data_IF_757520539598
#
_entry.id   IF_757520539598
#
_cell.length_a   1.000
_cell.length_b   1.000
_cell.length_c   1.000
_cell.angle_alpha   90.00
_cell.angle_beta   90.00
_cell.angle_gamma   90.00
#
_symmetry.space_group_name_H-M   'P 1'
#
loop_
_entity.id
_entity.type
_entity.pdbx_description
1 polymer ?
#
# COMPACT_ATOMS: atom_id res chain seq x y z
N UNK A 1 -67.99 25.56 -17.36
CA UNK A 1 -67.31 24.65 -17.46
C UNK A 1 -65.72 25.38 -18.20
N UNK A 2 -64.85 25.30 -17.58
CA UNK A 2 -63.27 26.46 -17.64
C UNK A 2 -62.46 25.56 -17.72
N UNK A 3 -61.93 25.38 -18.31
CA UNK A 3 -60.59 24.64 -19.00
C UNK A 3 -59.19 25.17 -18.45
N UNK A 4 -58.49 24.19 -17.93
CA UNK A 4 -57.35 24.73 -17.12
C UNK A 4 -56.18 24.49 -18.20
N UNK A 5 -55.60 25.57 -18.34
CA UNK A 5 -54.00 24.97 -19.56
C UNK A 5 -53.17 24.13 -18.98
N UNK A 6 -53.01 23.15 -19.92
CA UNK A 6 -51.34 22.75 -19.61
C UNK A 6 -50.49 23.05 -19.45
N UNK A 7 -49.56 23.08 -18.47
CA UNK A 7 -48.22 23.16 -18.47
C UNK A 7 -47.07 22.12 -19.32
N UNK A 8 -46.93 22.43 -20.21
CA UNK A 8 -45.70 21.55 -20.65
C UNK A 8 -44.44 22.12 -19.81
N UNK A 9 -44.18 20.66 -18.97
CA UNK A 9 -42.63 20.83 -18.82
C UNK A 9 -41.74 20.25 -19.63
N UNK A 10 -40.36 20.81 -20.05
CA UNK A 10 -39.21 20.35 -20.78
C UNK A 10 -38.64 19.46 -20.01
N UNK A 11 -38.17 18.68 -20.93
CA UNK A 11 -37.42 17.03 -20.44
C UNK A 11 -36.39 17.54 -21.18
N UNK A 12 -34.88 17.69 -20.54
CA UNK A 12 -33.66 17.89 -20.97
C UNK A 12 -32.91 16.46 -20.76
N UNK A 13 -33.08 15.35 -21.32
CA UNK A 13 -31.80 14.74 -21.82
C UNK A 13 -30.53 15.15 -21.49
N UNK A 14 -29.62 13.78 -21.11
CA UNK A 14 -28.35 13.77 -21.11
C UNK A 14 -27.40 14.98 -21.17
N UNK A 15 -26.77 14.99 -20.04
CA UNK A 15 -25.17 15.25 -20.41
C UNK A 15 -24.17 14.29 -19.17
N UNK A 16 -23.90 12.99 -19.61
CA UNK A 16 -22.99 12.00 -18.47
C UNK A 16 -21.84 12.72 -18.17
N UNK A 17 -21.89 12.88 -16.91
CA UNK A 17 -20.99 13.06 -16.05
C UNK A 17 -20.52 11.68 -15.74
N UNK A 18 -20.21 10.69 -16.26
CA UNK A 18 -19.08 9.89 -15.79
C UNK A 18 -18.11 10.15 -15.44
N UNK A 19 -17.95 10.75 -14.12
CA UNK A 19 -16.95 11.18 -13.54
C UNK A 19 -16.70 9.70 -12.61
N UNK A 20 -15.74 9.18 -12.48
CA UNK A 20 -15.58 7.76 -12.16
C UNK A 20 -15.17 8.09 -10.76
N UNK A 21 -15.99 7.53 -9.82
CA UNK A 21 -15.67 7.76 -8.39
C UNK A 21 -14.80 7.25 -7.84
N UNK A 22 -13.72 6.36 -8.39
CA UNK A 22 -12.12 6.58 -8.63
C UNK A 22 -11.44 7.39 -8.74
N UNK A 23 -11.43 8.72 -9.18
CA UNK A 23 -10.96 9.88 -9.36
C UNK A 23 -11.35 10.57 -8.32
N UNK A 24 -12.17 10.49 -7.49
CA UNK A 24 -11.87 11.47 -6.42
C UNK A 24 -11.13 10.72 -4.82
N UNK A 25 -11.26 8.84 -4.85
CA UNK A 25 -10.59 8.42 -4.43
C UNK A 25 -8.89 8.54 -3.88
N UNK A 26 -8.74 9.30 -5.33
CA UNK A 26 -6.98 9.19 -5.26
C UNK A 26 -6.41 9.92 -4.34
N UNK A 27 -6.78 11.10 -4.11
CA UNK A 27 -6.22 12.03 -3.53
C UNK A 27 -5.95 12.11 -2.07
N UNK A 28 -6.98 11.22 -0.99
CA UNK A 28 -7.10 11.53 0.18
C UNK A 28 -6.21 10.74 1.05
N UNK A 29 -5.51 9.33 -0.02
CA UNK A 29 -4.39 8.60 0.97
C UNK A 29 -3.07 8.56 0.33
N UNK A 30 -2.62 10.11 -0.16
CA UNK A 30 -1.80 10.18 -0.57
C UNK A 30 -0.20 10.91 0.91
N UNK A 31 0.25 9.80 0.73
CA UNK A 31 1.52 10.30 2.00
C UNK A 31 2.91 10.07 1.40
N UNK A 32 4.01 10.70 2.05
CA UNK A 32 5.69 10.63 1.92
C UNK A 32 6.06 9.67 3.25
N UNK A 33 6.75 8.57 2.42
CA UNK A 33 7.71 7.61 3.47
C UNK A 33 8.78 8.36 4.49
N UNK A 34 9.08 9.51 3.86
CA UNK A 34 10.08 10.46 4.58
C UNK A 34 9.57 10.89 6.10
N UNK A 35 8.06 11.50 5.54
CA UNK A 35 7.20 12.00 6.38
C UNK A 35 6.74 10.89 7.76
N UNK A 36 6.14 9.95 7.26
CA UNK A 36 5.59 8.88 7.87
C UNK A 36 6.97 8.20 8.62
N UNK A 37 7.78 8.04 8.59
CA UNK A 37 8.93 7.70 8.89
C UNK A 37 9.33 8.35 10.71
N UNK A 38 9.28 9.93 9.88
CA UNK A 38 9.62 10.37 11.28
C UNK A 38 8.72 10.15 12.74
N UNK A 39 7.44 10.19 12.32
CA UNK A 39 6.75 9.78 13.56
C UNK A 39 6.94 8.25 14.17
N UNK A 40 7.22 7.37 13.46
CA UNK A 40 7.72 6.25 13.87
C UNK A 40 9.06 6.19 14.59
N UNK A 41 10.09 7.04 13.96
CA UNK A 41 11.19 7.14 14.88
C UNK A 41 10.82 8.28 16.49
N UNK A 42 10.44 8.79 16.23
CA UNK A 42 9.88 9.62 17.37
C UNK A 42 8.71 8.81 18.50
N UNK A 43 7.72 7.80 17.94
CA UNK A 43 7.43 6.67 18.89
C UNK A 43 8.06 5.75 19.32
N UNK A 44 9.42 5.31 18.91
CA UNK A 44 10.57 4.31 19.09
C UNK A 44 11.52 4.81 19.70
N UNK A 45 11.70 6.44 19.60
CA UNK A 45 12.65 6.92 20.50
C UNK A 45 11.76 6.79 22.08
N UNK A 46 10.69 7.16 21.86
CA UNK A 46 9.76 7.65 23.18
C UNK A 46 9.76 6.04 24.21
N UNK A 47 9.49 4.91 23.37
CA UNK A 47 9.72 3.84 23.86
C UNK A 47 11.21 3.10 24.59
N UNK A 48 12.07 3.51 23.70
CA UNK A 48 13.76 2.95 23.82
C UNK A 48 13.84 4.15 25.55
N UNK A 49 13.12 5.63 25.45
CA UNK A 49 13.36 6.22 26.60
C UNK A 49 13.03 6.02 27.69
N UNK A 50 11.45 5.52 27.87
CA UNK A 50 10.93 5.01 29.14
C UNK A 50 11.46 3.61 29.48
N UNK A 51 12.14 2.38 28.95
CA UNK A 51 12.59 1.89 28.93
C UNK A 51 14.31 1.92 29.89
N UNK A 52 14.43 2.75 29.20
CA UNK A 52 16.00 3.27 29.48
C UNK A 52 15.72 4.04 30.82
N UNK A 53 15.09 4.85 31.27
CA UNK A 53 14.40 5.76 32.33
C UNK A 53 15.44 7.32 32.02
N UNK A 54 15.66 7.68 31.07
CA UNK A 54 16.30 7.89 30.51
C UNK A 54 15.77 8.70 28.89
N UNK A 55 16.13 9.79 28.25
CA UNK A 55 16.51 10.00 26.89
C UNK A 55 17.30 9.35 26.05
N UNK A 56 17.07 8.25 25.40
CA UNK A 56 17.83 7.83 24.78
C UNK A 56 18.64 8.59 23.38
N UNK A 57 17.94 9.98 23.23
CA UNK A 57 18.65 10.80 22.38
C UNK A 57 18.05 10.71 20.83
N UNK A 58 19.44 10.41 19.71
CA UNK A 58 19.49 10.33 18.01
C UNK A 58 19.42 8.85 17.91
N UNK A 59 20.13 8.36 19.10
CA UNK A 59 21.18 6.98 19.03
C UNK A 59 19.45 5.96 18.56
N UNK A 60 18.89 5.90 19.11
CA UNK A 60 17.64 5.28 18.89
C UNK A 60 16.88 5.37 17.67
N UNK A 61 17.17 6.46 16.48
CA UNK A 61 16.36 6.81 15.64
C UNK A 61 18.27 5.50 14.91
N UNK A 62 19.33 5.60 15.27
CA UNK A 62 20.25 4.98 14.39
C UNK A 62 19.68 3.36 14.30
N UNK A 63 19.14 2.60 15.75
CA UNK A 63 19.18 1.60 16.37
C UNK A 63 17.87 1.10 15.36
N UNK A 64 16.59 2.24 15.27
CA UNK A 64 15.76 1.50 14.35
C UNK A 64 16.23 1.58 12.94
N UNK A 65 16.27 2.28 12.25
CA UNK A 65 16.99 1.84 10.89
C UNK A 65 17.74 1.06 10.63
N UNK A 66 18.85 0.89 11.38
CA UNK A 66 19.32 -0.66 11.53
C UNK A 66 18.76 -1.79 11.37
N UNK A 67 17.26 -1.98 12.46
CA UNK A 67 16.46 -2.91 12.80
C UNK A 67 15.46 -2.95 11.86
N UNK A 68 14.65 -1.71 11.38
CA UNK A 68 13.64 -1.76 11.17
C UNK A 68 13.01 -1.08 10.21
N UNK A 69 14.05 -0.90 9.37
CA UNK A 69 13.78 0.07 8.26
C UNK A 69 13.32 -0.59 7.08
N UNK A 70 13.83 -1.89 6.91
CA UNK A 70 13.42 -2.74 5.27
C UNK A 70 11.97 -3.49 5.91
N UNK A 71 12.07 -3.96 6.80
CA UNK A 71 10.41 -4.37 7.41
C UNK A 71 9.33 -3.06 7.21
N UNK A 72 9.96 -2.26 7.39
CA UNK A 72 8.96 -0.61 7.55
C UNK A 72 8.66 -0.50 6.05
N UNK A 73 10.21 -0.23 5.16
CA UNK A 73 9.71 -0.16 3.79
C UNK A 73 8.85 -0.69 3.19
N UNK A 74 9.32 -2.36 3.59
CA UNK A 74 8.54 -3.54 2.58
C UNK A 74 6.83 -3.56 3.24
N UNK A 75 6.60 -2.68 4.15
CA UNK A 75 4.82 -2.46 4.40
C UNK A 75 4.49 -1.56 3.69
N UNK A 76 4.93 -0.58 3.51
CA UNK A 76 4.43 0.60 2.58
C UNK A 76 4.52 0.30 1.29
N UNK A 77 5.47 -0.39 1.12
CA UNK A 77 5.22 -0.66 -0.76
C UNK A 77 4.20 -1.87 -1.01
N UNK A 78 4.27 -2.76 0.19
CA UNK A 78 3.02 -3.52 0.06
C UNK A 78 1.63 -2.32 -0.54
N UNK A 79 0.95 -1.75 0.43
CA UNK A 79 0.29 -1.18 0.69
C UNK A 79 0.08 -0.04 -0.70
N UNK A 80 1.07 0.30 -1.29
CA UNK A 80 1.45 1.23 -2.66
C UNK A 80 0.63 0.41 -3.49
N UNK A 81 1.14 -1.06 -3.75
CA UNK A 81 1.25 -2.13 -4.64
C UNK A 81 -0.50 -2.41 -5.02
N UNK A 82 -0.87 -2.27 -3.74
CA UNK A 82 -2.55 -3.11 -3.30
C UNK A 82 -3.36 -1.77 -3.44
N UNK A 83 -3.02 -0.54 -3.64
CA UNK A 83 -3.62 0.79 -3.79
C UNK A 83 -4.38 0.99 -2.77
N UNK A 84 -3.71 0.69 -1.71
CA UNK A 84 -4.30 1.47 -0.19
C UNK A 84 -3.71 2.77 0.01
N UNK A 85 -2.63 2.98 -0.68
CA UNK A 85 -2.33 4.58 0.06
C UNK A 85 -0.72 4.19 -0.67
N UNK A 86 -1.13 6.01 -1.50
CA UNK A 86 -0.23 5.98 -2.81
C UNK A 86 1.08 6.88 -1.58
N UNK A 87 2.41 6.31 -2.21
CA UNK A 87 3.91 6.71 -1.68
C UNK A 87 4.42 7.25 -2.31
N UNK A 88 4.94 9.03 -1.94
CA UNK A 88 5.34 9.90 -3.04
C UNK A 88 6.51 9.44 -3.37
N UNK A 89 7.44 8.66 -2.84
CA UNK A 89 8.88 8.12 -2.95
C UNK A 89 8.48 7.05 -3.74
N UNK A 90 7.60 5.91 -4.15
CA UNK A 90 7.68 5.08 -5.27
C UNK A 90 6.76 5.36 -6.01
N UNK A 91 7.05 4.78 -7.20
CA UNK A 91 6.66 4.66 -8.83
C UNK A 91 5.24 4.43 -8.79
N UNK A 92 4.69 5.56 -9.82
CA UNK A 92 3.81 6.19 -9.81
C UNK A 92 2.47 5.02 -10.40
N UNK A 93 3.25 4.13 -11.61
CA UNK A 93 2.97 3.40 -12.38
C UNK A 93 2.90 1.98 -11.41
N UNK A 94 3.35 1.84 -10.28
CA UNK A 94 3.24 0.70 -9.38
C UNK A 94 2.12 0.48 -8.47
N UNK A 95 1.12 1.69 -8.22
CA UNK A 95 0.24 1.83 -7.43
C UNK A 95 -0.85 1.20 -7.75
N UNK A 96 -1.52 0.11 -6.78
CA UNK A 96 -2.48 -0.58 -7.23
C UNK A 96 -1.87 -2.02 -8.59
N UNK A 97 -0.90 -2.23 -8.69
CA UNK A 97 -0.50 -3.22 -9.29
C UNK A 97 -1.23 -4.37 -9.59
N UNK A 98 -0.67 -4.78 -8.22
CA UNK A 98 -1.38 -6.28 -7.27
C UNK A 98 -2.58 -6.60 -7.49
N UNK A 99 -3.20 -5.42 -7.46
CA UNK A 99 -4.85 -4.90 -7.40
C UNK A 99 -5.74 -4.69 -8.82
N UNK A 100 -5.08 -4.75 -9.57
CA UNK A 100 -5.12 -4.67 -11.06
C UNK A 100 -4.63 -5.91 -11.89
N UNK A 101 -3.50 -6.73 -11.23
CA UNK A 101 -3.26 -7.84 -11.80
C UNK A 101 -3.74 -9.27 -11.31
N UNK A 102 -4.45 -8.92 -9.98
CA UNK A 102 -4.77 -10.62 -9.61
C UNK A 102 -6.27 -9.64 -9.13
N UNK A 103 -7.28 -8.85 -10.05
CA UNK A 103 -8.25 -8.86 -9.44
C UNK A 103 -9.50 -9.83 -9.07
N UNK A 104 -8.97 -11.24 -9.67
CA UNK A 104 -10.10 -12.45 -9.78
C UNK A 104 -9.69 -12.99 -8.44
N UNK A 105 -8.19 -12.72 -7.90
CA UNK A 105 -7.86 -13.74 -6.72
C UNK A 105 -7.43 -12.51 -5.95
N UNK A 106 -8.03 -11.96 -5.63
CA UNK A 106 -8.47 -10.52 -4.53
C UNK A 106 -8.02 -11.00 -3.32
N UNK A 107 -8.81 -12.31 -2.94
CA UNK A 107 -8.85 -12.50 -1.48
C UNK A 107 -7.68 -12.92 -0.90
N UNK A 108 -7.22 -14.04 -2.11
CA UNK A 108 -5.93 -14.66 -1.69
C UNK A 108 -4.75 -13.95 -1.88
N UNK A 109 -4.48 -12.90 -2.95
CA UNK A 109 -3.95 -11.54 -2.57
C UNK A 109 -3.46 -10.76 -1.32
N UNK A 110 -4.81 -10.68 -0.80
CA UNK A 110 -5.19 -10.21 0.73
C UNK A 110 -4.75 -10.82 1.96
N UNK A 111 -5.05 -12.37 1.57
CA UNK A 111 -4.45 -13.14 2.53
C UNK A 111 -2.69 -13.03 2.30
N UNK A 112 -2.52 -13.65 1.00
CA UNK A 112 -0.51 -13.86 1.02
C UNK A 112 0.23 -12.33 1.14
N UNK A 113 -0.64 -11.20 0.98
CA UNK A 113 0.02 -10.21 1.59
C UNK A 113 0.05 -9.98 2.77
N UNK A 114 -0.86 -10.05 3.82
CA UNK A 114 -1.36 -10.64 5.17
C UNK A 114 -0.24 -11.28 5.85
N UNK A 115 0.46 -12.57 5.21
CA UNK A 115 1.35 -13.23 5.48
C UNK A 115 2.66 -12.50 5.36
N UNK A 116 2.69 -12.16 4.38
CA UNK A 116 4.01 -10.78 4.13
C UNK A 116 4.29 -9.76 5.11
N UNK A 117 3.08 -9.03 5.52
CA UNK A 117 3.42 -8.06 6.58
C UNK A 117 3.47 -8.68 7.95
N UNK A 118 3.28 -9.57 7.64
CA UNK A 118 3.42 -10.48 9.58
C UNK A 118 4.99 -10.69 9.73
N UNK A 119 5.72 -10.84 8.29
CA UNK A 119 7.41 -11.19 8.33
C UNK A 119 7.01 -12.36 7.61
N UNK A 120 6.37 -13.17 7.33
CA UNK A 120 6.35 -14.25 7.07
C UNK A 120 7.32 -14.36 5.67
N UNK A 121 8.32 -15.96 5.40
CA UNK A 121 8.84 -15.63 4.04
C UNK A 121 7.94 -16.18 2.94
N UNK A 122 8.58 -16.29 1.55
CA UNK A 122 7.59 -17.06 0.49
C UNK A 122 7.38 -18.54 0.28
N UNK A 123 8.18 -19.01 1.16
CA UNK A 123 8.57 -20.48 1.76
C UNK A 123 7.00 -20.84 2.65
N UNK A 124 6.92 -19.94 3.85
CA UNK A 124 5.83 -20.15 4.91
C UNK A 124 4.83 -19.84 3.89
N UNK A 125 4.39 -18.91 3.02
CA UNK A 125 3.23 -18.53 2.29
C UNK A 125 2.74 -19.83 1.30
N UNK A 126 4.12 -20.68 0.89
CA UNK A 126 3.58 -21.85 0.14
C UNK A 126 3.45 -22.88 1.01
N UNK A 127 3.99 -23.34 2.05
CA UNK A 127 3.69 -23.92 3.09
C UNK A 127 1.78 -23.93 3.53
N UNK A 128 1.45 -22.90 3.80
CA UNK A 128 0.40 -22.37 4.13
C UNK A 128 -0.36 -22.58 2.96
N UNK A 129 0.04 -22.16 1.96
CA UNK A 129 -1.34 -22.42 0.96
C UNK A 129 -1.67 -24.42 0.13
N UNK A 130 -0.66 -25.15 0.51
CA UNK A 130 -0.41 -26.45 0.76
C UNK A 130 -1.19 -27.20 2.07
N UNK A 131 -1.01 -26.55 2.91
CA UNK A 131 -2.05 -27.16 4.36
C UNK A 131 -3.06 -26.77 3.89
N UNK A 132 -3.68 -25.58 3.28
CA UNK A 132 -4.92 -24.99 3.04
C UNK A 132 -5.89 -25.76 1.70
N UNK A 133 -4.84 -26.24 1.27
CA UNK A 133 -5.16 -26.89 -0.43
C UNK A 133 -5.84 -26.02 -1.42
N UNK A 134 -5.26 -24.67 -1.21
CA UNK A 134 -5.39 -23.97 -2.77
C UNK A 134 -4.04 -24.02 -3.45
N UNK A 135 -5.02 -23.68 -4.51
CA UNK A 135 -3.55 -24.18 -5.72
C UNK A 135 -2.55 -23.09 -5.98
N UNK A 136 -1.35 -23.97 -5.94
CA UNK A 136 -0.33 -23.09 -5.78
C UNK A 136 -0.06 -22.37 -7.21
N UNK A 137 -0.76 -22.56 -8.26
CA UNK A 137 -0.10 -21.69 -9.69
C UNK A 137 -0.40 -20.24 -9.75
N UNK A 138 -1.44 -20.11 -9.31
CA UNK A 138 -2.36 -18.27 -8.78
C UNK A 138 -1.30 -17.81 -7.28
N UNK A 139 -0.63 -18.77 -6.36
CA UNK A 139 0.31 -18.23 -5.46
C UNK A 139 1.55 -17.49 -5.48
N UNK A 140 2.37 -18.92 -6.29
CA UNK A 140 3.51 -18.76 -7.51
C UNK A 140 3.24 -17.57 -8.37
N UNK A 141 2.26 -16.98 -9.36
CA UNK A 141 2.06 -15.97 -9.69
C UNK A 141 2.02 -14.49 -8.71
N UNK A 142 1.60 -14.81 -8.39
CA UNK A 142 1.23 -13.65 -6.57
C UNK A 142 3.04 -13.44 -6.46
N UNK A 143 3.54 -14.21 -5.63
CA UNK A 143 4.82 -14.33 -5.05
C UNK A 143 5.87 -13.43 -6.39
N UNK A 144 5.72 -13.96 -7.72
CA UNK A 144 6.40 -13.40 -8.11
C UNK A 144 6.39 -11.62 -9.01
N UNK A 145 5.81 -11.57 -9.15
CA UNK A 145 5.24 -10.18 -9.52
C UNK A 145 5.37 -9.44 -7.93
N UNK A 146 5.31 -9.98 -6.71
CA UNK A 146 6.47 -9.62 -5.50
C UNK A 146 7.66 -9.47 -5.74
N UNK A 147 8.21 -10.41 -6.04
CA UNK A 147 9.51 -10.33 -6.19
C UNK A 147 10.21 -9.14 -7.02
N UNK A 148 9.55 -9.27 -8.36
CA UNK A 148 9.97 -8.41 -9.45
C UNK A 148 9.99 -6.83 -8.73
N UNK A 149 9.09 -6.24 -8.21
CA UNK A 149 8.86 -5.21 -7.57
C UNK A 149 9.76 -4.54 -6.53
N UNK A 150 10.00 -5.78 -5.63
CA UNK A 150 11.01 -5.65 -4.68
C UNK A 150 12.31 -5.06 -5.09
N UNK A 151 13.00 -6.28 -6.21
CA UNK A 151 14.04 -5.48 -6.62
C UNK A 151 14.03 -4.19 -7.36
N UNK A 152 13.24 -4.08 -8.01
CA UNK A 152 12.79 -2.35 -8.35
C UNK A 152 13.05 -1.39 -7.30
N UNK A 153 12.43 -1.66 -6.49
CA UNK A 153 12.37 -0.43 -4.97
C UNK A 153 13.96 -0.38 -4.71
N UNK A 154 14.53 -1.75 -4.34
CA UNK A 154 16.03 -1.39 -3.80
C UNK A 154 16.55 -0.80 -4.88
N UNK A 155 16.64 -0.65 -5.94
CA UNK A 155 17.45 0.27 -6.78
C UNK A 155 17.18 1.43 -7.07
N UNK A 156 15.90 1.90 -7.08
CA UNK A 156 15.37 3.26 -6.86
C UNK A 156 15.41 4.29 -5.72
N UNK A 157 15.93 3.02 -4.56
CA UNK A 157 15.70 3.79 -3.12
C UNK A 157 17.27 3.97 -3.12
N UNK A 158 18.00 2.86 -3.31
CA UNK A 158 19.48 3.24 -3.84
C UNK A 158 19.75 4.65 -4.14
N UNK A 159 19.56 4.37 -5.86
CA UNK A 159 19.97 5.68 -6.77
C UNK A 159 19.25 6.70 -5.66
N UNK A 160 17.97 6.68 -5.55
CA UNK A 160 18.06 8.16 -4.72
C UNK A 160 18.06 8.46 -3.18
N UNK A 161 18.61 7.87 -2.55
CA UNK A 161 19.03 7.66 -0.99
C UNK A 161 20.63 7.88 -1.41
N UNK A 162 21.15 7.66 -2.24
CA UNK A 162 22.84 8.15 -2.69
C UNK A 162 22.60 9.74 -2.23
N UNK A 163 21.50 10.57 -2.45
CA UNK A 163 21.54 12.34 -2.00
C UNK A 163 21.19 12.64 -0.90
N UNK A 164 21.15 11.66 0.34
CA UNK A 164 20.92 11.98 1.97
C UNK A 164 22.38 11.90 2.45
#
# INVERSE_FOLDING_TARGET
MSLSPQTLSPNPSSCGAVGSAAAFACDANRRSIYVDCEDEFARFKWLESEKAGHDVGELAIYRWLKMHWWGYLRARWLEHLQGKCFWIELDRGDFGLLLRAFQEEKDLLDAIVGHLKDGRENLDVIRWAKANQISIEPVIRILEALDINSRRLVHEIELRGSHC
#
